data_IF_647169991002
#
_entry.id   IF_647169991002
#
_cell.length_a   1.000
_cell.length_b   1.000
_cell.length_c   1.000
_cell.angle_alpha   90.00
_cell.angle_beta   90.00
_cell.angle_gamma   90.00
#
_symmetry.space_group_name_H-M   'P 1'
#
loop_
_entity.id
_entity.type
_entity.pdbx_description
1 polymer ?
#
# COMPACT_ATOMS: atom_id res chain seq x y z
N UNK A 1 6.34 -26.90 -6.42
CA UNK A 1 6.84 -26.07 -7.34
C UNK A 1 6.01 -26.97 -9.08
N UNK A 2 6.28 -28.17 -9.39
CA UNK A 2 5.68 -28.71 -10.30
C UNK A 2 3.96 -28.63 -10.30
N UNK A 3 3.04 -28.18 -9.47
CA UNK A 3 1.49 -28.18 -9.43
C UNK A 3 1.05 -26.35 -9.26
N UNK A 4 2.41 -25.48 -9.78
CA UNK A 4 1.71 -24.30 -9.43
C UNK A 4 1.61 -23.81 -11.32
N UNK A 5 2.74 -24.26 -11.81
CA UNK A 5 2.05 -23.77 -13.50
C UNK A 5 1.23 -24.60 -13.86
N UNK A 6 0.91 -25.47 -13.67
CA UNK A 6 -0.38 -26.27 -14.30
C UNK A 6 -1.29 -25.68 -15.11
N UNK A 7 -2.11 -24.84 -13.76
CA UNK A 7 -3.63 -24.15 -14.16
C UNK A 7 -2.92 -22.90 -15.03
N UNK A 8 -1.41 -22.23 -14.86
CA UNK A 8 -1.15 -21.48 -16.41
C UNK A 8 -1.29 -22.02 -17.53
N UNK A 9 -0.60 -23.13 -17.67
CA UNK A 9 -0.67 -23.67 -18.93
C UNK A 9 -1.73 -24.12 -19.15
N UNK A 10 -2.72 -24.58 -18.60
CA UNK A 10 -4.29 -25.06 -19.05
C UNK A 10 -4.64 -23.99 -19.42
N UNK A 11 -4.70 -22.66 -19.24
CA UNK A 11 -5.25 -21.00 -19.16
C UNK A 11 -4.44 -20.89 -20.59
N UNK A 12 -3.37 -20.81 -20.79
CA UNK A 12 -2.55 -20.72 -22.18
C UNK A 12 -2.79 -21.64 -23.35
N UNK A 13 -3.09 -22.77 -22.91
CA UNK A 13 -3.53 -24.05 -23.87
C UNK A 13 -5.11 -23.55 -24.20
N UNK A 14 -5.86 -23.26 -23.60
CA UNK A 14 -7.18 -22.84 -23.85
C UNK A 14 -7.41 -21.74 -24.33
N UNK A 15 -6.57 -20.28 -23.92
CA UNK A 15 -6.93 -19.62 -24.69
C UNK A 15 -5.90 -19.43 -26.65
N UNK A 16 -5.24 -20.39 -26.54
CA UNK A 16 -4.83 -20.72 -27.65
C UNK A 16 -5.45 -21.29 -28.44
N UNK A 17 -6.70 -22.59 -27.90
CA UNK A 17 -7.79 -22.94 -28.63
C UNK A 17 -8.63 -21.77 -28.95
N UNK A 18 -8.88 -20.96 -28.09
CA UNK A 18 -10.01 -19.86 -28.48
C UNK A 18 -9.29 -19.32 -29.79
N UNK A 19 -8.34 -18.54 -29.82
CA UNK A 19 -7.53 -17.78 -30.66
C UNK A 19 -7.25 -18.68 -32.20
N UNK A 20 -7.22 -19.83 -32.26
CA UNK A 20 -7.08 -20.87 -33.38
C UNK A 20 -8.19 -20.83 -34.32
N UNK A 21 -9.10 -21.34 -33.05
CA UNK A 21 -10.89 -21.12 -33.80
C UNK A 21 -10.90 -20.21 -34.15
N UNK A 22 -10.90 -18.86 -33.52
CA UNK A 22 -11.36 -17.63 -34.45
C UNK A 22 -10.30 -17.18 -35.53
N UNK A 23 -9.24 -17.65 -35.80
CA UNK A 23 -8.48 -17.65 -36.82
C UNK A 23 -9.35 -18.57 -38.15
N UNK A 24 -9.68 -19.64 -37.96
CA UNK A 24 -10.60 -20.50 -38.83
C UNK A 24 -11.59 -20.35 -39.38
N UNK A 25 -12.97 -19.55 -38.30
CA UNK A 25 -13.70 -18.89 -38.73
C UNK A 25 -13.66 -17.76 -39.47
N UNK A 26 -12.67 -16.52 -39.36
CA UNK A 26 -12.50 -15.44 -40.01
C UNK A 26 -11.94 -15.85 -41.43
N UNK A 27 -11.50 -17.24 -41.38
CA UNK A 27 -11.05 -17.94 -42.80
C UNK A 27 -12.14 -18.42 -43.76
N UNK A 28 -13.45 -18.06 -43.08
CA UNK A 28 -14.96 -19.06 -43.59
C UNK A 28 -14.70 -20.42 -43.33
N UNK A 29 -14.20 -21.00 -42.35
CA UNK A 29 -14.73 -22.49 -41.91
C UNK A 29 -15.71 -22.14 -41.18
N UNK A 30 -17.21 -22.84 -41.01
CA UNK A 30 -18.08 -22.91 -39.84
C UNK A 30 -17.56 -23.38 -39.02
N UNK A 31 -17.78 -22.22 -37.66
CA UNK A 31 -17.84 -22.80 -36.50
C UNK A 31 -18.47 -22.01 -35.68
N UNK A 32 -19.02 -22.10 -34.24
CA UNK A 32 -19.11 -21.80 -33.07
C UNK A 32 -17.81 -21.39 -32.11
N UNK A 33 -17.71 -20.67 -31.05
CA UNK A 33 -16.69 -20.67 -30.04
C UNK A 33 -17.28 -20.76 -29.23
N UNK A 34 -17.01 -22.37 -28.41
CA UNK A 34 -17.19 -22.27 -27.42
C UNK A 34 -16.04 -22.01 -26.22
N UNK A 35 -16.53 -20.77 -25.62
CA UNK A 35 -15.27 -20.20 -24.26
C UNK A 35 -16.09 -20.84 -23.07
N UNK A 36 -15.63 -21.99 -23.14
CA UNK A 36 -15.97 -22.68 -21.86
C UNK A 36 -14.85 -23.03 -20.94
N UNK A 37 -14.30 -22.07 -20.05
CA UNK A 37 -12.98 -22.56 -19.05
C UNK A 37 -12.44 -24.19 -18.64
N UNK A 38 -11.16 -23.81 -18.83
CA UNK A 38 -10.70 -25.40 -17.91
C UNK A 38 -11.18 -25.46 -16.47
N UNK A 39 -11.21 -26.73 -16.60
CA UNK A 39 -10.99 -27.35 -15.20
C UNK A 39 -9.88 -27.11 -14.36
N UNK A 40 -9.84 -26.23 -13.64
CA UNK A 40 -8.39 -25.55 -12.72
C UNK A 40 -8.14 -26.95 -11.60
N UNK A 41 -7.03 -27.23 -11.83
CA UNK A 41 -6.77 -28.25 -10.58
C UNK A 41 -6.65 -27.51 -8.83
N UNK A 42 -7.36 -28.43 -8.15
CA UNK A 42 -7.83 -27.06 -6.71
C UNK A 42 -6.21 -27.08 -6.36
N UNK A 43 -5.19 -26.91 -6.31
CA UNK A 43 -3.76 -26.68 -6.26
C UNK A 43 -3.49 -25.77 -5.67
N UNK A 44 -3.07 -25.34 -5.03
CA UNK A 44 -2.63 -23.69 -4.12
C UNK A 44 -1.56 -23.16 -5.59
N UNK A 45 -2.49 -22.92 -6.93
CA UNK A 45 -1.60 -21.81 -7.49
C UNK A 45 -3.09 -20.67 -7.53
N UNK A 46 -2.15 -19.76 -7.78
CA UNK A 46 -2.78 -18.16 -7.48
C UNK A 46 -3.38 -18.31 -8.65
N UNK A 47 -3.69 -18.42 -9.78
CA UNK A 47 -4.81 -18.35 -10.49
C UNK A 47 -6.00 -19.03 -10.11
N UNK A 48 -5.81 -20.24 -9.26
CA UNK A 48 -7.19 -21.18 -8.60
C UNK A 48 -7.52 -20.24 -7.75
N UNK A 49 -6.72 -19.62 -7.09
CA UNK A 49 -7.44 -18.59 -5.77
C UNK A 49 -8.09 -17.75 -5.93
N UNK A 50 -7.67 -16.97 -7.08
CA UNK A 50 -8.13 -15.83 -7.96
C UNK A 50 -9.44 -16.20 -8.65
N UNK A 51 -9.80 -17.41 -9.08
CA UNK A 51 -10.75 -17.62 -9.89
C UNK A 51 -11.98 -18.34 -8.91
N UNK A 52 -11.25 -18.61 -8.00
CA UNK A 52 -12.61 -18.55 -6.51
C UNK A 52 -13.00 -17.26 -5.67
N UNK A 53 -12.16 -16.90 -5.88
CA UNK A 53 -12.42 -15.67 -4.96
C UNK A 53 -13.29 -14.63 -5.80
N UNK A 54 -13.09 -14.07 -7.05
CA UNK A 54 -13.69 -13.48 -8.31
C UNK A 54 -14.84 -14.08 -8.85
N UNK A 55 -14.80 -15.62 -8.62
CA UNK A 55 -15.61 -16.39 -9.98
C UNK A 55 -16.07 -15.49 -11.13
N UNK A 56 -14.96 -15.18 -12.05
CA UNK A 56 -14.95 -14.46 -13.25
C UNK A 56 -15.99 -15.34 -14.18
N UNK A 57 -16.40 -14.83 -15.38
CA UNK A 57 -17.46 -15.25 -16.53
C UNK A 57 -16.42 -15.47 -17.33
N UNK A 58 -16.31 -16.76 -18.29
CA UNK A 58 -15.31 -17.27 -19.29
C UNK A 58 -14.68 -15.80 -20.28
N UNK A 59 -15.70 -15.00 -20.38
CA UNK A 59 -15.57 -13.62 -21.67
C UNK A 59 -14.28 -13.17 -20.58
N UNK A 60 -14.47 -13.02 -18.98
CA UNK A 60 -13.71 -12.08 -18.27
C UNK A 60 -12.15 -12.83 -18.36
N UNK A 61 -12.46 -14.41 -17.77
CA UNK A 61 -11.02 -15.17 -17.98
C UNK A 61 -10.18 -15.40 -19.18
N UNK A 62 -11.26 -14.72 -19.89
CA UNK A 62 -10.49 -14.85 -21.48
C UNK A 62 -9.50 -14.04 -21.75
N UNK A 63 -10.01 -12.11 -21.34
CA UNK A 63 -9.32 -11.33 -21.19
C UNK A 63 -8.38 -11.45 -20.43
N UNK A 64 -8.34 -11.68 -18.99
CA UNK A 64 -7.70 -12.08 -17.99
C UNK A 64 -6.02 -13.19 -18.76
N UNK A 65 -6.71 -14.20 -18.94
CA UNK A 65 -5.29 -14.76 -19.77
C UNK A 65 -4.71 -14.30 -21.11
N UNK A 66 -5.50 -13.57 -21.90
CA UNK A 66 -5.28 -12.85 -22.77
C UNK A 66 -4.31 -11.44 -22.70
N UNK A 67 -3.97 -11.15 -21.78
CA UNK A 67 -3.40 -9.78 -20.74
C UNK A 67 -2.32 -10.58 -20.19
N UNK A 68 -2.48 -11.82 -19.46
CA UNK A 68 -0.91 -12.56 -18.75
C UNK A 68 -0.69 -13.26 -19.80
N UNK A 69 -0.75 -13.69 -20.97
CA UNK A 69 -0.05 -14.64 -21.74
C UNK A 69 1.03 -14.00 -22.42
N UNK A 70 1.41 -12.48 -22.93
CA UNK A 70 2.85 -12.00 -22.58
C UNK A 70 3.93 -12.23 -21.81
N UNK A 71 3.79 -11.99 -20.41
CA UNK A 71 4.31 -12.25 -19.31
C UNK A 71 4.56 -13.64 -19.14
N UNK A 72 4.26 -14.88 -19.83
CA UNK A 72 4.40 -15.90 -19.49
C UNK A 72 5.29 -16.26 -20.32
N UNK A 73 4.64 -16.23 -21.74
CA UNK A 73 5.43 -16.43 -23.37
C UNK A 73 5.59 -15.50 -23.92
N UNK A 74 6.45 -15.04 -24.06
CA UNK A 74 6.76 -13.75 -24.38
C UNK A 74 6.36 -13.58 -26.50
N UNK A 75 6.23 -15.09 -26.61
CA UNK A 75 6.13 -14.73 -28.06
C UNK A 75 4.75 -15.86 -28.53
N UNK A 76 4.17 -15.67 -27.57
CA UNK A 76 2.35 -16.61 -27.48
C UNK A 76 1.90 -16.59 -28.54
N UNK A 77 1.45 -14.85 -29.18
CA UNK A 77 0.74 -14.66 -29.92
C UNK A 77 1.57 -14.77 -31.29
N UNK A 78 2.78 -14.04 -31.45
CA UNK A 78 4.31 -14.06 -32.77
C UNK A 78 3.70 -15.68 -33.21
N UNK A 79 3.78 -16.79 -32.68
CA UNK A 79 3.84 -18.08 -32.77
C UNK A 79 2.43 -18.05 -33.33
N UNK A 80 1.34 -18.12 -32.64
CA UNK A 80 0.01 -18.25 -33.28
C UNK A 80 -0.31 -17.79 -34.92
N UNK A 81 0.01 -16.27 -34.82
CA UNK A 81 -0.39 -15.57 -36.06
C UNK A 81 0.70 -16.26 -36.99
N UNK A 82 2.35 -16.33 -36.95
CA UNK A 82 3.15 -17.15 -37.65
C UNK A 82 2.27 -18.18 -38.45
N UNK A 83 1.71 -19.20 -37.52
CA UNK A 83 0.77 -20.44 -37.89
C UNK A 83 -0.02 -20.09 -39.34
N UNK A 84 -0.68 -19.42 -38.73
CA UNK A 84 -2.05 -18.78 -39.68
C UNK A 84 -2.23 -17.81 -40.50
N UNK A 85 -0.85 -17.16 -40.37
CA UNK A 85 -0.24 -15.89 -41.60
C UNK A 85 1.45 -16.26 -42.00
N UNK A 86 1.41 -17.35 -42.88
CA UNK A 86 2.98 -18.16 -42.96
C UNK A 86 3.13 -17.00 -44.34
N UNK A 87 2.82 -16.75 -45.04
CA UNK A 87 3.37 -15.40 -46.06
C UNK A 87 3.88 -14.33 -45.50
N UNK A 88 3.27 -13.99 -44.07
CA UNK A 88 3.97 -12.68 -43.23
C UNK A 88 2.71 -11.72 -43.99
N UNK A 89 2.27 -10.36 -42.73
CA UNK A 89 2.23 -9.61 -43.03
C UNK A 89 1.41 -8.93 -41.77
N UNK A 90 1.08 -7.51 -41.62
CA UNK A 90 -0.01 -7.15 -40.85
C UNK A 90 -1.30 -7.55 -40.50
N UNK A 91 -1.41 -8.01 -39.89
CA UNK A 91 -3.47 -8.36 -39.14
C UNK A 91 -3.96 -7.37 -38.71
N UNK A 92 -3.97 -6.59 -39.22
CA UNK A 92 -4.75 -5.63 -38.22
C UNK A 92 -5.99 -5.48 -37.19
N UNK A 93 -6.85 -6.41 -38.07
CA UNK A 93 -7.73 -6.96 -37.20
C UNK A 93 -7.91 -7.90 -35.90
N UNK A 94 -6.57 -8.22 -35.80
CA UNK A 94 -6.59 -8.69 -34.59
C UNK A 94 -6.15 -7.52 -33.08
N UNK A 95 -5.49 -6.59 -33.87
CA UNK A 95 -5.31 -5.69 -33.22
C UNK A 95 -3.88 -5.79 -32.25
N UNK A 96 -3.62 -5.09 -30.98
CA UNK A 96 -2.74 -5.58 -30.50
C UNK A 96 -0.91 -4.45 -31.27
N UNK A 97 -0.43 -4.14 -29.78
CA UNK A 97 1.00 -3.32 -29.86
C UNK A 97 2.34 -3.40 -29.63
N UNK A 98 3.20 -3.60 -30.42
CA UNK A 98 4.63 -3.68 -29.87
C UNK A 98 5.10 -2.94 -28.54
N UNK A 99 5.74 -3.32 -27.68
CA UNK A 99 6.24 -2.60 -26.34
C UNK A 99 7.54 -2.22 -26.91
N UNK A 100 7.89 -1.12 -25.98
CA UNK A 100 9.13 -0.54 -26.27
C UNK A 100 10.42 -0.98 -25.92
N UNK A 101 10.51 -2.30 -24.54
CA UNK A 101 11.34 -2.69 -24.17
C UNK A 101 10.81 -4.39 -24.43
N UNK A 102 9.24 -4.51 -24.45
CA UNK A 102 8.79 -5.55 -25.00
C UNK A 102 8.97 -6.20 -26.94
N UNK A 103 9.54 -7.10 -27.35
CA UNK A 103 9.64 -7.58 -28.83
C UNK A 103 8.76 -8.24 -29.36
N UNK A 104 7.63 -8.31 -28.55
CA UNK A 104 6.21 -9.62 -28.86
C UNK A 104 5.30 -8.45 -28.81
N UNK A 105 3.67 -9.35 -29.36
CA UNK A 105 2.56 -8.41 -29.20
C UNK A 105 2.24 -8.36 -28.12
N UNK A 106 1.38 -7.23 -27.86
CA UNK A 106 0.83 -6.80 -26.34
C UNK A 106 -0.45 -6.65 -27.05
N UNK A 107 -1.51 -7.50 -26.38
CA UNK A 107 -3.21 -7.16 -27.00
C UNK A 107 -3.51 -6.00 -26.39
N UNK A 108 -4.63 -5.60 -27.31
CA UNK A 108 -5.42 -4.26 -27.34
C UNK A 108 -7.05 -4.71 -26.98
N UNK A 109 -7.66 -3.53 -26.71
CA UNK A 109 -9.01 -4.00 -26.68
C UNK A 109 -9.50 -4.44 -28.19
N UNK A 110 -9.22 -4.28 -28.92
CA UNK A 110 -9.70 -4.83 -30.35
C UNK A 110 -9.33 -6.19 -30.59
N UNK A 111 -7.97 -6.61 -29.80
CA UNK A 111 -7.55 -7.56 -29.86
C UNK A 111 -8.54 -8.61 -28.87
N UNK A 112 -9.23 -8.17 -27.62
CA UNK A 112 -10.07 -8.88 -26.99
C UNK A 112 -11.33 -8.80 -28.27
N UNK A 113 -11.80 -7.88 -28.42
CA UNK A 113 -12.64 -8.07 -29.57
C UNK A 113 -12.93 -8.54 -30.53
N UNK A 114 -11.55 -9.16 -31.37
CA UNK A 114 -11.40 -10.50 -32.42
C UNK A 114 -11.75 -11.59 -31.86
N UNK A 115 -10.56 -12.16 -30.41
CA UNK A 115 -10.75 -13.46 -30.41
C UNK A 115 -11.96 -13.45 -29.31
N UNK A 116 -12.82 -12.97 -28.74
CA UNK A 116 -13.61 -13.09 -28.30
C UNK A 116 -15.51 -13.02 -29.03
N UNK A 117 -15.56 -11.70 -29.76
CA UNK A 117 -16.79 -11.61 -30.41
C UNK A 117 -16.58 -11.99 -32.45
N UNK A 118 -15.45 -11.20 -32.62
CA UNK A 118 -15.42 -11.78 -34.52
C UNK A 118 -16.17 -10.27 -34.76
N UNK A 119 -16.74 -10.64 -35.74
CA UNK A 119 -17.33 -9.82 -36.44
C UNK A 119 -18.79 -9.61 -35.92
N UNK A 120 -19.24 -10.55 -35.16
CA UNK A 120 -20.49 -9.97 -34.32
C UNK A 120 -20.47 -8.76 -33.19
N UNK A 121 -21.58 -7.79 -33.54
CA UNK A 121 -21.14 -6.63 -32.93
C UNK A 121 -21.78 -6.57 -31.60
N UNK A 122 -22.94 -7.25 -31.61
CA UNK A 122 -23.82 -7.22 -30.19
C UNK A 122 -22.54 -7.50 -29.14
N UNK A 123 -21.89 -8.90 -29.47
CA UNK A 123 -20.95 -9.22 -28.54
C UNK A 123 -19.54 -8.23 -28.26
N UNK A 124 -19.22 -7.86 -29.57
CA UNK A 124 -18.13 -6.46 -29.55
C UNK A 124 -18.20 -5.36 -28.74
N UNK A 125 -19.78 -5.15 -28.44
CA UNK A 125 -20.38 -4.03 -27.23
C UNK A 125 -20.10 -5.17 -25.86
N UNK A 126 -20.40 -6.11 -25.62
CA UNK A 126 -20.43 -7.40 -24.59
C UNK A 126 -19.07 -6.70 -24.08
N UNK A 127 -17.98 -7.28 -24.76
CA UNK A 127 -16.58 -7.20 -24.54
C UNK A 127 -15.93 -5.78 -24.05
N UNK A 128 -16.43 -4.77 -25.07
CA UNK A 128 -16.45 -3.39 -24.48
C UNK A 128 -16.64 -3.33 -23.38
N UNK A 129 -17.65 -3.75 -22.50
CA UNK A 129 -18.52 -3.45 -21.16
C UNK A 129 -17.26 -3.81 -20.50
N UNK A 130 -16.34 -4.67 -20.63
CA UNK A 130 -15.74 -5.57 -19.58
C UNK A 130 -14.58 -4.44 -19.15
N UNK A 131 -14.31 -3.58 -20.09
CA UNK A 131 -13.31 -2.33 -19.93
C UNK A 131 -14.10 -1.23 -19.39
N UNK A 132 -15.27 -0.91 -19.08
CA UNK A 132 -15.91 0.10 -18.67
C UNK A 132 -15.66 0.83 -16.62
N UNK A 133 -15.51 1.71 -16.34
CA UNK A 133 -15.28 2.32 -14.86
C UNK A 133 -16.38 1.47 -14.59
N UNK A 134 -17.48 0.83 -14.86
CA UNK A 134 -17.87 0.07 -13.95
C UNK A 134 -18.46 -1.20 -14.13
N UNK A 135 -17.33 -1.40 -14.39
CA UNK A 135 -17.01 -2.86 -14.50
C UNK A 135 -16.30 -3.45 -13.41
N UNK A 136 -16.46 -4.57 -12.89
CA UNK A 136 -15.40 -5.14 -11.57
C UNK A 136 -14.08 -5.08 -11.54
N UNK A 137 -13.70 -5.35 -13.06
CA UNK A 137 -12.32 -5.20 -13.30
C UNK A 137 -11.62 -3.86 -12.50
N UNK A 138 -12.44 -2.79 -13.16
CA UNK A 138 -11.87 -1.47 -12.53
C UNK A 138 -12.26 -1.23 -11.73
N UNK A 139 -13.40 -1.63 -11.03
CA UNK A 139 -13.58 -1.24 -9.35
C UNK A 139 -12.47 -1.71 -8.78
N UNK A 140 -11.99 -2.99 -8.80
CA UNK A 140 -10.87 -3.98 -7.89
C UNK A 140 -9.44 -4.02 -8.71
N UNK A 141 -9.40 -2.59 -9.53
CA UNK A 141 -8.21 -2.22 -9.59
C UNK A 141 -7.73 -3.66 -10.71
N UNK A 142 -7.97 -4.58 -10.96
CA UNK A 142 -7.90 -5.72 -11.68
C UNK A 142 -6.97 -5.31 -13.28
N UNK A 143 -7.55 -4.85 -14.24
CA UNK A 143 -7.37 -4.63 -15.01
C UNK A 143 -7.77 -3.21 -16.12
N UNK A 144 -7.35 -2.55 -16.91
CA UNK A 144 -7.71 -1.52 -17.92
C UNK A 144 -7.49 -1.06 -19.19
N UNK A 145 -8.11 -0.90 -19.97
CA UNK A 145 -7.88 -0.31 -21.25
C UNK A 145 -6.18 1.12 -20.53
N UNK A 146 -5.21 1.27 -21.84
CA UNK A 146 -4.55 2.58 -21.44
C UNK A 146 -5.35 3.46 -22.38
N UNK A 147 -5.45 4.89 -21.98
CA UNK A 147 -6.49 6.11 -22.88
C UNK A 147 -5.46 5.67 -24.02
N UNK A 148 -6.13 6.31 -25.31
CA UNK A 148 -5.16 6.58 -26.95
C UNK A 148 -5.76 8.04 -26.75
N UNK A 149 -4.87 8.52 -27.76
CA UNK A 149 -5.15 9.85 -28.26
C UNK A 149 -6.10 9.71 -29.08
N UNK A 150 -6.72 11.48 -28.93
CA UNK A 150 -7.73 12.32 -29.28
C UNK A 150 -7.98 11.62 -31.00
N UNK A 151 -9.43 11.43 -31.05
CA UNK A 151 -9.56 10.40 -32.46
C UNK A 151 -9.18 9.26 -32.54
N UNK A 152 -8.69 8.05 -32.18
CA UNK A 152 -8.65 7.21 -32.03
C UNK A 152 -9.36 6.27 -31.35
N UNK A 153 -9.79 4.97 -31.73
CA UNK A 153 -10.93 3.89 -31.51
C UNK A 153 -10.27 3.75 -29.82
N UNK A 154 -11.40 4.07 -28.73
CA UNK A 154 -11.53 3.15 -27.78
C UNK A 154 -10.65 2.28 -27.27
N UNK A 155 -10.81 1.33 -27.89
CA UNK A 155 -10.72 -0.90 -27.86
C UNK A 155 -8.59 -0.62 -28.78
N UNK A 156 -8.46 0.55 -29.62
CA UNK A 156 -6.85 0.61 -29.38
C UNK A 156 -5.80 0.42 -28.46
N UNK A 157 -6.83 1.14 -27.46
CA UNK A 157 -5.60 0.97 -26.24
C UNK A 157 -5.21 -0.35 -25.85
N UNK A 158 -4.02 -0.47 -25.21
CA UNK A 158 -3.04 -1.68 -24.47
C UNK A 158 -4.35 -1.83 -23.38
N UNK A 159 -4.71 -3.49 -23.43
CA UNK A 159 -4.89 -3.98 -22.18
C UNK A 159 -3.82 -3.95 -21.01
N UNK A 160 -3.89 -3.44 -19.54
CA UNK A 160 -2.82 -3.31 -18.58
C UNK A 160 -3.76 -3.96 -17.87
N UNK A 161 -2.58 -5.27 -17.21
CA UNK A 161 -2.86 -6.06 -16.08
C UNK A 161 -1.98 -4.81 -14.74
N UNK A 162 -2.87 -5.37 -13.70
CA UNK A 162 -2.09 -4.70 -12.48
C UNK A 162 -1.34 -5.55 -12.10
N UNK A 163 0.16 -5.03 -12.01
CA UNK A 163 1.50 -5.37 -11.23
C UNK A 163 1.55 -6.47 -10.26
N UNK A 164 0.09 -6.11 -9.86
CA UNK A 164 0.16 -7.31 -8.04
C UNK A 164 -0.63 -7.88 -8.62
N UNK A 165 -1.84 -8.09 -9.56
CA UNK A 165 -2.37 -9.47 -9.99
C UNK A 165 -1.80 -10.36 -10.73
N UNK A 166 -0.74 -9.59 -11.55
CA UNK A 166 0.27 -10.77 -12.33
C UNK A 166 1.08 -11.34 -11.48
N UNK A 167 1.68 -10.54 -10.19
CA UNK A 167 2.25 -11.56 -9.11
C UNK A 167 1.58 -12.84 -8.65
N UNK A 168 0.04 -12.31 -7.79
CA UNK A 168 -0.66 -12.69 -7.73
C UNK A 168 -1.12 -14.07 -7.87
N UNK A 169 -1.32 -14.30 -9.57
CA UNK A 169 -1.81 -15.11 -10.43
C UNK A 169 -0.29 -15.98 -10.81
N UNK A 170 0.71 -15.35 -10.57
CA UNK A 170 2.11 -15.79 -11.09
C UNK A 170 3.08 -16.46 -10.30
N UNK A 171 3.13 -16.04 -8.91
CA UNK A 171 3.47 -16.34 -8.07
C UNK A 171 3.11 -16.71 -6.60
N UNK A 172 1.63 -16.41 -6.64
CA UNK A 172 0.55 -16.88 -5.43
C UNK A 172 1.10 -15.75 -4.34
N UNK A 173 1.48 -15.01 -4.67
CA UNK A 173 1.83 -13.92 -3.76
C UNK A 173 1.65 -12.58 -4.14
N UNK A 174 1.41 -11.18 -3.54
CA UNK A 174 1.82 -10.23 -3.87
C UNK A 174 2.64 -9.62 -3.13
N UNK A 175 3.50 -9.07 -3.60
CA UNK A 175 4.99 -8.51 -2.98
C UNK A 175 4.37 -6.97 -2.26
N UNK A 176 4.63 -6.50 -0.85
CA UNK A 176 4.27 -5.22 -0.70
C UNK A 176 4.66 -4.22 -1.47
N UNK A 177 4.33 -3.12 -2.19
CA UNK A 177 4.80 -1.90 -2.49
C UNK A 177 5.95 -1.90 -1.47
N UNK A 178 7.51 -1.76 -2.14
CA UNK A 178 8.21 -0.79 -2.35
C UNK A 178 8.49 0.27 -2.31
N UNK A 179 9.65 0.96 -1.54
CA UNK A 179 9.59 2.97 -1.77
C UNK A 179 9.80 2.73 -2.87
N UNK A 180 9.74 3.61 -3.68
CA UNK A 180 10.51 4.36 -4.97
C UNK A 180 10.10 5.56 -5.88
N UNK A 181 11.04 5.83 -6.69
CA UNK A 181 10.12 7.44 -7.04
C UNK A 181 8.89 7.73 -7.59
N UNK A 182 8.08 6.51 -7.88
CA UNK A 182 6.97 6.66 -8.19
C UNK A 182 5.82 6.50 -7.07
N UNK A 183 6.12 5.50 -5.97
CA UNK A 183 5.89 5.19 -4.67
C UNK A 183 6.05 5.65 -3.38
N UNK A 184 6.22 7.15 -2.93
CA UNK A 184 7.06 7.74 -2.08
C UNK A 184 6.15 7.22 -0.50
N UNK A 185 6.14 5.61 -0.42
CA UNK A 185 5.52 5.36 0.96
C UNK A 185 6.47 3.85 1.28
N UNK A 186 6.76 3.87 2.25
CA UNK A 186 7.72 3.31 3.58
C UNK A 186 6.68 1.59 3.91
N UNK A 187 6.58 0.66 3.72
CA UNK A 187 5.86 -0.26 4.42
C UNK A 187 6.56 0.19 6.08
N UNK A 188 5.49 -0.30 6.68
CA UNK A 188 5.72 -0.31 8.11
C UNK A 188 5.25 -1.50 9.08
N UNK A 189 6.07 -2.24 9.49
CA UNK A 189 5.93 -3.45 10.61
C UNK A 189 7.01 -2.96 12.20
N UNK A 190 6.25 -4.38 12.56
CA UNK A 190 6.64 -4.53 13.77
C UNK A 190 6.94 -6.04 14.61
N UNK A 191 8.03 -6.67 15.14
CA UNK A 191 7.46 -7.61 16.09
C UNK A 191 6.49 -7.55 17.19
N UNK A 192 7.24 -6.01 17.70
CA UNK A 192 6.57 -5.83 18.83
C UNK A 192 5.02 -6.08 18.98
N UNK A 193 4.49 -6.38 20.18
CA UNK A 193 3.00 -6.42 20.84
C UNK A 193 2.74 -5.75 20.97
N UNK A 194 1.66 -5.11 21.65
CA UNK A 194 0.81 -4.05 22.58
C UNK A 194 1.69 -3.59 23.83
N UNK A 195 1.87 -5.38 24.73
CA UNK A 195 2.22 -5.28 25.50
C UNK A 195 3.90 -5.03 25.97
N UNK A 196 4.25 -4.20 24.77
CA UNK A 196 5.52 -3.66 24.66
C UNK A 196 6.32 -2.62 24.41
N UNK A 197 4.53 -1.77 24.10
CA UNK A 197 4.25 -0.25 24.39
C UNK A 197 3.32 0.07 25.28
N UNK A 198 4.34 0.92 26.04
CA UNK A 198 3.93 1.93 27.19
C UNK A 198 2.84 3.02 26.74
N UNK A 199 2.00 3.59 26.74
CA UNK A 199 0.89 4.59 26.79
C UNK A 199 0.44 5.35 28.31
N UNK A 200 0.41 6.26 28.34
CA UNK A 200 -0.26 7.34 29.13
C UNK A 200 -2.30 6.85 29.14
N UNK A 201 -3.28 6.36 30.16
CA UNK A 201 -4.29 5.57 29.89
C UNK A 201 -5.04 6.23 29.05
N UNK A 202 -4.91 7.77 28.76
CA UNK A 202 -5.43 8.42 28.30
C UNK A 202 -5.87 8.77 26.64
N UNK A 203 -4.06 8.16 26.34
CA UNK A 203 -3.81 7.75 24.95
C UNK A 203 -4.33 6.65 24.64
N UNK A 204 -4.27 5.62 25.38
CA UNK A 204 -4.43 4.06 25.13
C UNK A 204 -5.77 3.95 25.18
N UNK A 205 -6.83 4.55 25.88
CA UNK A 205 -8.54 4.78 25.36
C UNK A 205 -8.49 5.39 23.97
N UNK A 206 -8.13 6.41 23.74
CA UNK A 206 -8.46 6.85 22.49
C UNK A 206 -7.95 6.50 21.44
N UNK A 207 -6.54 5.23 21.48
CA UNK A 207 -6.12 4.75 20.53
C UNK A 207 -7.08 3.31 19.99
N UNK A 208 -8.02 2.81 21.42
CA UNK A 208 -8.74 2.17 21.31
C UNK A 208 -10.03 1.99 20.82
N UNK A 209 -10.40 3.45 20.44
CA UNK A 209 -11.50 4.24 19.95
C UNK A 209 -11.39 4.17 18.47
N UNK A 210 -10.16 4.22 17.58
CA UNK A 210 -9.90 4.31 16.50
C UNK A 210 -9.71 2.85 15.98
N UNK A 211 -9.17 1.29 16.84
CA UNK A 211 -9.69 -0.09 16.96
C UNK A 211 -11.35 0.18 16.68
N UNK A 212 -11.86 0.94 17.69
CA UNK A 212 -13.27 -0.21 17.45
C UNK A 212 -14.05 1.20 16.39
N UNK A 213 -13.46 1.73 15.45
CA UNK A 213 -13.85 2.55 14.29
C UNK A 213 -13.51 1.26 13.40
N UNK A 214 -12.39 0.79 13.18
CA UNK A 214 -11.57 -0.26 11.66
C UNK A 214 -12.46 -1.27 11.95
N UNK A 215 -12.69 -1.52 13.58
CA UNK A 215 -13.45 -2.75 13.29
C UNK A 215 -14.65 -3.10 13.23
N UNK A 216 -15.68 -1.91 13.75
CA UNK A 216 -17.14 -1.90 13.46
C UNK A 216 -17.54 -0.46 12.35
N UNK A 217 -16.74 0.08 11.59
CA UNK A 217 -17.11 1.15 10.13
C UNK A 217 -17.88 0.20 9.32
N UNK A 218 -17.53 -1.38 8.82
CA UNK A 218 -18.17 -1.71 7.55
C UNK A 218 -20.07 -1.75 8.15
N UNK A 219 -20.31 -2.29 9.19
CA UNK A 219 -21.67 -2.68 10.04
C UNK A 219 -22.09 -1.46 10.12
N UNK A 220 -21.50 -0.05 10.36
CA UNK A 220 -21.79 1.48 10.78
C UNK A 220 -22.30 1.55 9.32
N UNK A 221 -21.52 1.29 8.61
CA UNK A 221 -21.95 2.31 6.87
C UNK A 221 -22.94 1.41 6.45
N UNK A 222 -23.05 0.29 6.38
CA UNK A 222 -23.89 -0.54 5.25
C UNK A 222 -24.84 -1.55 6.43
N UNK A 223 -24.92 -1.56 7.33
CA UNK A 223 -25.66 -2.29 8.02
C UNK A 223 -26.91 -1.36 8.72
N UNK A 224 -26.41 -0.60 9.34
CA UNK A 224 -27.15 0.72 9.88
C UNK A 224 -27.12 1.91 9.37
N UNK A 225 -26.95 1.38 7.67
CA UNK A 225 -27.30 2.77 6.45
C UNK A 225 -26.43 3.99 6.66
N UNK A 226 -26.03 4.22 7.98
CA UNK A 226 -25.12 5.47 7.74
C UNK A 226 -24.18 6.43 6.85
N UNK A 227 -24.00 5.36 5.81
CA UNK A 227 -23.35 5.92 4.94
C UNK A 227 -23.90 7.10 3.90
N UNK A 228 -24.71 7.57 3.77
CA UNK A 228 -25.18 8.84 3.92
C UNK A 228 -25.17 10.21 4.91
N UNK A 229 -25.06 9.96 6.10
CA UNK A 229 -24.65 10.87 6.75
C UNK A 229 -23.18 11.13 6.95
N UNK A 230 -22.13 10.24 7.12
CA UNK A 230 -20.89 10.55 7.51
C UNK A 230 -20.20 10.39 6.17
N UNK A 231 -18.95 11.15 6.69
CA UNK A 231 -17.87 11.21 5.51
C UNK A 231 -17.08 9.36 5.57
N UNK A 232 -16.70 9.49 4.71
CA UNK A 232 -15.91 8.45 5.13
C UNK A 232 -14.63 8.09 5.15
N UNK A 233 -14.29 7.27 5.84
CA UNK A 233 -12.35 7.33 6.11
C UNK A 233 -12.56 7.84 7.66
N UNK A 234 -11.52 7.64 8.44
CA UNK A 234 -11.65 8.29 9.81
C UNK A 234 -9.38 9.39 9.50
N UNK A 235 -9.36 9.87 10.26
CA UNK A 235 -8.21 11.05 10.50
C UNK A 235 -8.28 10.92 11.64
N UNK A 236 -6.71 11.20 12.16
CA UNK A 236 -6.95 10.90 13.21
C UNK A 236 -5.24 11.83 13.10
N UNK A 237 -4.66 13.19 14.31
CA UNK A 237 -3.43 13.53 14.57
C UNK A 237 -2.83 13.00 16.02
N UNK A 238 -1.97 12.38 16.07
CA UNK A 238 -1.14 12.16 16.68
C UNK A 238 -0.27 13.65 17.04
N UNK A 239 0.40 13.90 17.97
CA UNK A 239 1.29 14.90 18.51
C UNK A 239 1.81 14.43 19.91
N UNK A 240 3.12 15.38 19.72
CA UNK A 240 3.57 14.96 21.45
C UNK A 240 5.39 14.63 20.97
N UNK A 241 6.29 14.94 21.98
CA UNK A 241 7.73 14.89 21.61
C UNK A 241 7.68 13.62 20.94
N UNK A 242 9.17 13.85 20.23
CA UNK A 242 9.70 13.06 19.47
C UNK A 242 10.24 11.55 20.52
N UNK A 243 9.94 10.18 20.14
CA UNK A 243 10.21 9.04 20.79
C UNK A 243 9.53 8.79 22.21
N UNK A 244 7.96 8.93 22.03
CA UNK A 244 7.26 8.70 22.54
C UNK A 244 6.15 7.55 21.81
N UNK A 245 6.06 6.88 20.74
CA UNK A 245 5.82 5.85 20.10
C UNK A 245 4.42 6.13 19.30
N UNK A 246 4.50 7.16 18.51
CA UNK A 246 3.50 7.32 17.68
C UNK A 246 3.54 6.49 16.25
N UNK A 247 4.57 6.55 15.64
CA UNK A 247 4.99 5.87 14.69
C UNK A 247 4.98 3.95 14.60
N UNK A 248 4.74 3.76 16.43
CA UNK A 248 5.09 2.48 16.55
C UNK A 248 3.80 1.87 16.95
N UNK A 249 2.54 2.74 17.41
CA UNK A 249 1.03 2.82 17.76
C UNK A 249 0.98 2.55 16.46
N UNK A 250 1.04 3.83 15.16
CA UNK A 250 0.58 3.35 13.29
C UNK A 250 0.80 2.12 13.60
N UNK A 251 1.77 1.20 13.44
CA UNK A 251 2.21 -0.18 13.39
C UNK A 251 1.95 -0.98 14.26
N UNK A 252 1.23 -1.12 15.32
CA UNK A 252 0.47 -1.97 16.27
C UNK A 252 -0.64 -1.74 15.59
N UNK A 253 -1.40 -0.83 15.50
CA UNK A 253 -2.68 -0.55 15.25
C UNK A 253 -3.09 -1.62 13.54
N UNK A 254 -2.31 -1.48 12.84
CA UNK A 254 -1.64 -2.43 11.90
C UNK A 254 -1.95 -3.67 11.99
N UNK A 255 -1.08 -4.38 12.44
CA UNK A 255 -0.90 -5.37 13.07
C UNK A 255 -2.16 -6.33 13.43
N UNK A 256 -2.63 -5.68 14.28
CA UNK A 256 -3.35 -6.24 15.05
C UNK A 256 -4.81 -6.00 14.20
N UNK A 257 -5.30 -5.05 13.43
CA UNK A 257 -6.21 -4.88 12.68
C UNK A 257 -6.23 -5.52 11.39
N UNK A 258 -5.25 -6.49 11.21
CA UNK A 258 -4.32 -6.67 9.96
C UNK A 258 -4.29 -5.91 9.10
N UNK A 259 -4.54 -4.99 8.71
CA UNK A 259 -3.98 -3.76 7.51
C UNK A 259 -2.76 -3.77 7.25
N UNK A 260 -2.04 -3.41 6.03
CA UNK A 260 -0.78 -2.60 6.16
C UNK A 260 -1.08 -1.15 6.12
N UNK A 261 0.02 -0.94 6.62
CA UNK A 261 0.57 0.25 6.78
C UNK A 261 1.65 0.99 6.04
N UNK A 262 1.59 1.90 5.57
CA UNK A 262 2.52 3.00 5.10
C UNK A 262 2.85 4.17 5.53
N UNK A 263 4.18 4.11 5.84
CA UNK A 263 4.80 6.11 6.25
C UNK A 263 4.57 6.47 4.69
N UNK A 264 4.59 7.77 4.98
CA UNK A 264 4.81 8.96 4.12
C UNK A 264 5.78 10.10 5.30
N UNK A 265 6.70 10.23 4.43
CA UNK A 265 7.56 11.08 4.56
C UNK A 265 7.07 12.35 4.51
N UNK A 266 6.44 13.48 4.69
CA UNK A 266 6.29 14.36 4.29
C UNK A 266 7.33 15.46 3.65
N UNK A 267 8.33 15.74 4.42
CA UNK A 267 9.23 16.48 4.54
C UNK A 267 10.08 16.10 3.19
N UNK A 268 9.73 14.96 2.70
CA UNK A 268 10.96 14.28 1.17
C UNK A 268 9.75 14.39 0.18
N UNK A 269 8.29 14.28 0.05
CA UNK A 269 7.15 14.46 -0.96
C UNK A 269 7.49 16.14 -1.26
N UNK A 270 7.17 17.13 -0.27
CA UNK A 270 7.46 18.51 -0.60
C UNK A 270 8.44 19.30 -0.91
N UNK A 271 9.93 18.70 -0.72
CA UNK A 271 11.29 19.16 -0.84
C UNK A 271 11.29 18.84 -2.20
N UNK A 272 11.31 18.17 -3.02
CA UNK A 272 11.98 17.40 -4.28
C UNK A 272 11.62 17.94 -5.58
N UNK A 273 10.07 18.08 -5.65
CA UNK A 273 9.54 18.63 -7.03
C UNK A 273 8.55 19.00 -7.22
N UNK A 274 8.30 20.35 -7.45
CA UNK A 274 6.75 21.37 -7.51
C UNK A 274 6.39 20.31 -8.71
N UNK A 275 4.75 19.80 -8.47
CA UNK A 275 3.87 19.34 -9.32
C UNK A 275 4.38 17.57 -9.68
N UNK A 276 5.41 17.36 -9.19
CA UNK A 276 5.68 15.84 -9.19
C UNK A 276 5.21 15.15 -8.12
N UNK A 277 5.08 15.84 -6.83
CA UNK A 277 4.78 15.92 -5.70
C UNK A 277 2.99 15.32 -5.90
N UNK A 278 2.16 16.11 -6.66
CA UNK A 278 1.50 15.71 -6.14
C UNK A 278 0.65 14.63 -7.68
N UNK A 279 1.40 14.24 -8.19
CA UNK A 279 1.08 12.89 -9.44
C UNK A 279 1.64 11.57 -8.43
N UNK A 280 2.66 11.82 -7.81
CA UNK A 280 3.02 10.60 -7.00
C UNK A 280 1.97 10.63 -5.41
N UNK A 281 1.32 11.95 -5.24
CA UNK A 281 0.87 11.20 -3.56
C UNK A 281 -0.74 10.96 -4.31
N UNK A 282 -1.29 11.42 -5.69
CA UNK A 282 -2.70 11.01 -6.71
C UNK A 282 -2.67 9.43 -6.67
N UNK A 283 -1.10 9.16 -7.03
CA UNK A 283 -0.89 7.54 -7.45
C UNK A 283 -0.93 6.61 -5.84
N UNK A 284 -0.27 7.52 -5.23
CA UNK A 284 -0.41 6.74 -3.43
C UNK A 284 -2.29 6.65 -3.24
N UNK A 285 -2.39 7.54 -3.21
CA UNK A 285 -3.91 7.41 -3.11
C UNK A 285 -5.02 6.66 -3.83
N UNK A 286 -4.83 6.24 -5.39
CA UNK A 286 -5.47 5.83 -5.92
C UNK A 286 -4.88 3.89 -5.90
N UNK A 287 -3.81 3.51 -5.46
CA UNK A 287 -3.19 2.43 -5.39
C UNK A 287 -4.07 1.59 -3.61
N UNK A 288 -4.64 2.96 -2.71
CA UNK A 288 -4.81 2.72 -1.23
C UNK A 288 -6.13 2.43 -1.59
N UNK A 289 -6.95 2.79 -2.55
CA UNK A 289 -8.34 3.64 -2.49
C UNK A 289 -9.17 2.37 -1.82
N UNK A 290 -9.16 1.06 -2.19
CA UNK A 290 -9.51 -0.30 -2.42
C UNK A 290 -8.93 -1.63 -1.31
N UNK A 291 -7.33 -1.16 -0.71
CA UNK A 291 -6.70 -2.06 -0.08
C UNK A 291 -7.12 -1.83 1.49
N UNK A 292 -8.05 -0.72 2.10
CA UNK A 292 -8.07 -1.08 3.33
C UNK A 292 -6.42 -0.39 4.29
N UNK A 293 -5.95 0.27 3.90
CA UNK A 293 -4.11 0.63 4.05
C UNK A 293 -4.84 1.76 5.23
N UNK A 294 -3.84 1.38 6.30
CA UNK A 294 -3.04 2.85 6.86
C UNK A 294 -2.72 3.40 6.71
N UNK A 295 -2.92 5.22 6.37
CA UNK A 295 -1.59 5.35 5.69
C UNK A 295 -1.26 6.86 7.11
N UNK A 296 -0.04 6.55 7.21
CA UNK A 296 0.66 7.46 8.30
C UNK A 296 1.88 8.02 7.51
N UNK A 297 1.33 9.52 7.50
CA UNK A 297 2.27 10.31 7.42
C UNK A 297 2.62 10.91 8.46
N UNK A 298 4.04 11.40 8.27
CA UNK A 298 5.06 11.40 8.90
C UNK A 298 5.66 12.75 9.36
N UNK A 299 5.94 13.70 10.23
CA UNK A 299 6.43 15.29 10.27
C UNK A 299 5.58 15.98 9.36
N UNK A 300 4.33 15.71 9.72
CA UNK A 300 2.99 16.90 9.94
C UNK A 300 3.57 18.41 10.01
N UNK A 301 4.21 18.30 10.54
CA UNK A 301 4.96 19.95 10.82
C UNK A 301 5.42 20.56 10.04
N UNK A 302 6.63 19.68 8.58
CA UNK A 302 6.59 20.01 7.06
C UNK A 302 6.12 20.69 6.48
N UNK A 303 4.60 20.77 6.84
CA UNK A 303 3.46 21.01 5.74
C UNK A 303 2.74 22.28 6.73
N UNK A 304 2.48 22.11 7.86
CA UNK A 304 1.32 22.68 8.56
C UNK A 304 1.94 23.72 9.53
N UNK A 305 3.07 24.12 9.23
CA UNK A 305 4.19 25.17 9.81
C UNK A 305 3.48 26.55 9.57
N UNK A 306 3.01 27.22 10.85
CA UNK A 306 2.06 28.61 10.72
C UNK A 306 2.52 29.63 9.44
N UNK A 307 1.27 29.46 8.32
CA UNK A 307 0.86 30.18 7.84
C UNK A 307 2.45 31.62 7.49
N UNK A 308 3.12 30.88 6.70
CA UNK A 308 4.28 32.54 6.57
C UNK A 308 3.79 33.16 6.21
N UNK A 309 3.30 34.64 6.01
CA UNK A 309 2.91 35.39 5.58
C UNK A 309 3.69 35.83 4.18
N UNK A 310 2.53 35.73 3.26
CA UNK A 310 2.64 35.11 1.64
C UNK A 310 3.69 36.43 1.41
N UNK A 311 5.24 36.08 1.22
CA UNK A 311 5.89 37.02 0.88
C UNK A 311 6.58 36.82 -0.48
N UNK A 312 6.51 35.24 -0.82
CA UNK A 312 6.84 35.55 -2.33
C UNK A 312 5.91 34.18 -2.77
N UNK A 313 6.25 34.37 -3.97
CA UNK A 313 5.89 32.99 -5.27
C UNK A 313 5.76 31.67 -4.68
N UNK A 314 6.53 31.79 -4.27
CA UNK A 314 7.02 29.90 -3.58
C UNK A 314 6.16 29.35 -2.64
N UNK A 315 5.69 30.62 -1.32
CA UNK A 315 4.81 30.46 -0.50
C UNK A 315 3.85 29.96 -0.93
N UNK A 316 2.68 30.64 -2.08
CA UNK A 316 2.01 30.15 -2.50
C UNK A 316 1.64 28.58 -3.09
N UNK A 317 2.21 28.23 -4.20
CA UNK A 317 2.78 26.97 -4.75
C UNK A 317 2.51 25.72 -3.29
N UNK A 318 3.53 26.04 -2.18
CA UNK A 318 3.52 25.30 -1.21
C UNK A 318 2.01 25.53 -0.51
N UNK A 319 1.26 26.44 -0.07
CA UNK A 319 -0.10 26.30 0.32
C UNK A 319 -1.17 25.64 -0.46
N UNK A 320 -0.74 25.33 -2.08
CA UNK A 320 -1.88 24.84 -2.92
C UNK A 320 -1.75 23.11 -2.64
N UNK A 321 -0.28 22.89 -2.65
CA UNK A 321 0.02 21.44 -2.43
C UNK A 321 -0.65 20.57 -1.12
N UNK A 322 -0.33 22.04 -0.06
CA UNK A 322 -0.75 21.07 1.10
C UNK A 322 -2.56 21.39 0.76
N UNK A 323 -3.41 22.08 0.30
CA UNK A 323 -4.77 22.19 0.40
C UNK A 323 -5.49 21.05 -1.02
N UNK A 324 -4.61 20.40 -1.38
CA UNK A 324 -4.37 19.03 -2.49
C UNK A 324 -4.08 18.24 -1.67
N UNK A 325 -3.78 18.03 -0.67
CA UNK A 325 -2.86 16.78 -0.01
C UNK A 325 -4.41 16.49 0.82
N UNK A 326 -5.07 17.67 1.73
CA UNK A 326 -6.13 17.68 2.49
C UNK A 326 -7.04 17.17 1.77
N UNK A 327 -7.11 17.30 0.58
CA UNK A 327 -8.59 17.09 -0.44
C UNK A 327 -8.25 15.68 -0.30
N UNK A 328 -7.08 15.10 -1.00
CA UNK A 328 -6.79 13.80 -0.48
C UNK A 328 -6.80 13.04 0.48
N UNK A 329 -6.65 13.72 1.33
CA UNK A 329 -6.68 13.02 2.75
C UNK A 329 -8.29 12.70 2.97
N UNK A 330 -8.96 14.01 3.25
CA UNK A 330 -10.48 13.79 3.11
C UNK A 330 -11.44 12.94 2.57
N UNK A 331 -11.04 12.48 1.00
CA UNK A 331 -11.08 11.50 0.00
C UNK A 331 -11.02 10.14 0.21
N UNK A 332 -9.75 9.80 1.10
CA UNK A 332 -10.01 8.70 1.29
C UNK A 332 -10.90 7.94 2.58
N UNK A 333 -11.30 6.67 2.16
CA UNK A 333 -12.16 6.05 2.96
C UNK A 333 -11.39 4.87 3.92
N UNK A 334 -10.08 5.22 3.61
CA UNK A 334 -9.28 3.97 5.09
C UNK A 334 -9.22 5.33 6.34
N UNK A 335 -8.20 5.03 7.00
CA UNK A 335 -7.54 5.62 8.41
C UNK A 335 -6.28 6.30 7.81
N UNK A 336 -6.18 7.22 8.27
CA UNK A 336 -5.59 8.39 8.00
C UNK A 336 -4.84 9.03 8.87
N UNK A 337 -3.18 8.37 9.47
CA UNK A 337 -2.98 8.95 11.02
C UNK A 337 -2.01 10.04 10.29
N UNK A 338 -1.99 11.29 11.22
CA UNK A 338 -0.88 12.27 10.71
C UNK A 338 -0.28 12.75 12.24
N UNK A 339 1.01 12.65 11.97
CA UNK A 339 2.31 12.54 13.38
C UNK A 339 3.07 14.13 13.37
N UNK A 340 2.80 14.68 14.68
CA UNK A 340 3.73 16.07 14.82
C UNK A 340 4.28 15.78 15.97
N UNK A 341 5.15 16.68 15.90
CA UNK A 341 6.08 17.01 17.36
C UNK A 341 5.47 18.17 18.02
N UNK A 342 5.02 19.40 17.22
CA UNK A 342 4.65 20.43 17.92
C UNK A 342 3.00 20.56 17.24
N UNK A 343 1.89 20.67 17.92
CA UNK A 343 0.99 20.59 17.67
C UNK A 343 0.33 22.13 17.75
N UNK A 344 1.22 22.92 18.33
CA UNK A 344 1.05 24.45 18.24
C UNK A 344 1.20 25.26 17.09
N UNK A 345 1.80 24.67 16.38
CA UNK A 345 2.23 25.02 15.01
C UNK A 345 1.28 24.53 13.70
N UNK A 346 0.13 23.59 14.24
CA UNK A 346 -1.00 23.19 12.98
C UNK A 346 -2.30 24.26 13.18
N UNK A 347 -2.68 24.88 12.32
CA UNK A 347 -3.85 25.80 12.06
C UNK A 347 -4.88 25.04 12.35
N UNK A 348 -6.07 25.80 13.16
CA UNK A 348 -7.08 25.85 13.93
C UNK A 348 -8.30 24.87 12.84
N UNK A 349 -8.23 25.61 11.75
CA UNK A 349 -8.65 24.88 10.49
C UNK A 349 -8.90 23.69 9.99
N UNK A 350 -7.61 22.85 10.40
CA UNK A 350 -6.75 21.93 9.71
C UNK A 350 -7.00 20.71 10.93
N UNK A 351 -7.06 21.24 12.22
CA UNK A 351 -7.54 20.80 13.41
C UNK A 351 -8.85 19.67 13.41
N UNK A 352 -9.83 21.02 13.05
CA UNK A 352 -11.02 20.68 13.07
C UNK A 352 -11.90 19.76 12.24
N UNK A 353 -10.96 19.09 10.83
CA UNK A 353 -11.16 17.99 10.08
C UNK A 353 -10.95 16.43 10.43
N UNK A 354 -9.75 16.71 11.60
CA UNK A 354 -9.55 15.36 12.34
C UNK A 354 -10.82 14.80 13.17
N UNK A 355 -11.11 13.53 13.01
CA UNK A 355 -11.91 13.12 14.12
C UNK A 355 -11.40 12.71 15.96
N UNK A 356 -10.56 12.43 15.58
CA UNK A 356 -9.51 11.99 17.05
C UNK A 356 -7.88 13.39 16.97
N UNK A 357 -7.78 13.56 17.90
CA UNK A 357 -6.36 14.34 18.36
C UNK A 357 -5.84 13.70 19.22
N UNK A 358 -4.62 13.24 19.46
CA UNK A 358 -4.82 12.27 20.51
C UNK A 358 -2.87 12.04 20.74
N UNK A 359 -3.06 13.03 21.86
CA UNK A 359 -1.72 13.69 22.37
C UNK A 359 -0.88 12.18 23.32
N UNK A 360 0.49 12.43 22.65
CA UNK A 360 1.77 11.28 23.06
C UNK A 360 2.38 12.28 23.92
N UNK A 361 2.24 12.14 25.59
CA UNK A 361 2.76 13.57 26.56
C UNK A 361 4.19 12.49 26.94
N UNK A 362 5.39 13.21 27.12
CA UNK A 362 6.52 12.23 27.91
C UNK A 362 6.14 11.14 28.72
N UNK A 363 6.47 10.16 29.24
CA UNK A 363 6.21 9.43 29.98
C UNK A 363 6.42 9.67 31.68
N UNK A 364 5.41 9.39 32.42
CA UNK A 364 5.45 9.43 33.95
C UNK A 364 6.61 8.54 34.40
N UNK A 365 7.15 8.71 35.69
CA UNK A 365 7.93 8.04 36.44
C UNK A 365 7.26 6.46 36.25
N UNK A 366 6.26 6.32 36.31
CA UNK A 366 5.40 4.99 36.82
C UNK A 366 5.86 4.29 35.09
N UNK A 367 5.07 5.28 34.42
CA UNK A 367 5.53 4.46 32.53
C UNK A 367 6.83 4.02 32.37
N UNK A 368 7.76 5.37 33.06
CA UNK A 368 9.30 5.07 32.74
C UNK A 368 9.78 4.19 33.50
N UNK A 369 9.39 3.45 34.32
CA UNK A 369 9.94 2.16 35.38
C UNK A 369 9.30 0.87 34.88
N UNK A 370 8.13 1.07 34.04
CA UNK A 370 7.77 -0.17 33.17
C UNK A 370 8.49 -0.17 31.81
N UNK A 371 8.86 0.85 30.91
CA UNK A 371 9.33 1.08 30.24
C UNK A 371 11.12 0.19 30.15
N UNK A 372 11.73 1.14 31.33
CA UNK A 372 12.77 0.19 31.92
C UNK A 372 13.08 -1.11 32.30
N UNK A 373 11.76 -1.47 32.55
CA UNK A 373 11.47 -3.38 32.85
C UNK A 373 11.44 -4.10 31.68
N UNK A 374 10.97 -3.70 30.73
CA UNK A 374 10.53 -4.07 29.47
C UNK A 374 11.57 -4.06 28.80
N UNK A 375 12.67 -3.34 28.52
CA UNK A 375 13.59 -2.76 27.51
C UNK A 375 14.40 -3.43 27.60
N UNK A 376 14.77 -4.28 29.03
CA UNK A 376 16.27 -5.05 29.14
C UNK A 376 15.69 -6.48 28.90
N UNK A 377 16.29 -7.40 28.21
CA UNK A 377 16.12 -8.69 28.03
C UNK A 377 16.65 -9.59 29.04
N UNK A 378 15.82 -10.69 29.65
CA UNK A 378 16.23 -11.33 30.74
C UNK A 378 17.50 -11.62 30.56
N UNK A 379 17.71 -11.74 29.16
CA UNK A 379 19.50 -12.66 28.80
C UNK A 379 20.38 -11.71 29.74
N UNK A 380 20.40 -10.59 29.96
CA UNK A 380 21.34 -9.14 29.98
C UNK A 380 21.51 -9.27 31.45
N UNK A 381 22.43 -9.50 32.33
CA UNK A 381 22.56 -9.65 33.70
C UNK A 381 22.72 -8.28 34.39
N UNK A 382 21.59 -7.94 34.95
CA UNK A 382 21.54 -6.40 35.68
C UNK A 382 21.97 -6.54 37.06
N UNK A 383 22.72 -5.79 37.11
CA UNK A 383 23.59 -5.23 39.17
C UNK A 383 21.89 -5.26 39.92
N UNK A 384 22.26 -5.94 40.75
CA UNK A 384 20.81 -5.62 41.77
C UNK A 384 20.97 -4.87 42.67
N UNK A 385 22.02 -3.73 42.71
CA UNK A 385 21.97 -2.30 43.50
C UNK A 385 21.57 -0.94 42.35
N UNK A 386 21.06 -1.41 41.14
CA UNK A 386 20.02 -0.78 40.32
C UNK A 386 18.83 -0.24 40.94
N UNK A 387 18.24 1.18 41.03
CA UNK A 387 16.96 1.19 41.69
C UNK A 387 16.37 1.61 41.03
N UNK A 388 15.74 1.38 39.92
CA UNK A 388 15.03 1.88 39.08
C UNK A 388 13.88 2.92 39.34
N UNK A 389 13.25 2.57 40.44
CA UNK A 389 12.05 4.01 40.98
C UNK A 389 13.04 5.16 40.75
N UNK A 390 14.20 5.00 41.72
CA UNK A 390 14.61 6.20 41.42
C UNK A 390 16.10 6.44 39.98
N UNK A 391 15.74 5.79 38.77
CA UNK A 391 15.98 5.99 37.65
C UNK A 391 14.97 6.72 36.95
N UNK A 392 14.06 5.98 37.06
CA UNK A 392 12.54 6.08 36.31
C UNK A 392 12.30 7.71 37.09
N UNK A 393 12.52 7.96 38.17
CA UNK A 393 11.54 9.25 39.01
C UNK A 393 12.61 10.45 38.67
N UNK A 394 14.16 10.22 38.26
CA UNK A 394 15.08 11.38 38.21
C UNK A 394 15.40 11.78 36.61
N UNK A 395 15.40 10.49 35.83
CA UNK A 395 15.21 10.76 34.56
C UNK A 395 13.88 11.14 33.41
N UNK A 396 13.41 11.87 33.19
CA UNK A 396 12.65 12.44 32.04
C UNK A 396 12.76 12.55 30.83
N UNK A 397 13.03 10.90 30.43
CA UNK A 397 13.43 10.20 28.87
C UNK A 397 12.48 9.53 28.43
N UNK A 398 12.82 9.83 27.10
CA UNK A 398 11.32 8.81 25.96
C UNK A 398 11.53 7.53 26.03
N UNK A 399 10.42 6.80 25.44
CA UNK A 399 10.64 5.17 24.83
C UNK A 399 11.79 5.30 24.22
N UNK A 400 11.89 6.28 23.02
CA UNK A 400 13.41 5.81 22.09
C UNK A 400 14.32 6.14 23.26
N UNK A 401 14.54 6.75 23.88
CA UNK A 401 15.99 6.98 24.63
C UNK A 401 16.00 6.40 25.43
N UNK A 402 15.23 5.76 26.24
CA UNK A 402 15.29 4.56 27.12
C UNK A 402 15.94 3.44 26.27
N UNK A 403 15.31 2.71 25.25
CA UNK A 403 15.79 1.93 24.50
C UNK A 403 17.21 2.63 23.36
N UNK A 404 17.40 3.55 23.68
CA UNK A 404 19.09 3.93 22.73
C UNK A 404 20.11 3.54 23.75
N UNK A 405 19.69 3.54 25.06
CA UNK A 405 20.12 3.82 26.39
C UNK A 405 20.87 2.54 26.52
N UNK A 406 19.26 1.87 26.55
CA UNK A 406 19.25 -0.07 26.49
C UNK A 406 20.52 -0.75 25.77
N UNK A 407 20.18 -0.45 24.43
CA UNK A 407 20.98 -0.77 23.44
C UNK A 407 22.91 -0.25 23.37
N UNK A 408 23.03 0.66 23.65
CA UNK A 408 24.65 1.59 24.16
C UNK A 408 25.23 0.69 25.27
N UNK A 409 23.92 0.35 26.21
CA UNK A 409 24.80 -0.24 27.93
C UNK A 409 24.96 -1.36 27.28
N UNK A 410 24.42 -2.46 26.59
CA UNK A 410 24.36 -3.91 25.77
C UNK A 410 25.61 -4.04 25.21
N UNK A 411 25.69 -2.97 23.84
CA UNK A 411 27.08 -3.27 23.21
C UNK A 411 28.19 -3.09 24.50
N UNK A 412 28.45 -1.58 25.15
CA UNK A 412 29.74 -1.30 25.82
C UNK A 412 29.84 -2.67 27.33
N UNK A 413 28.62 -3.21 27.42
CA UNK A 413 28.89 -4.65 28.13
C UNK A 413 29.70 -5.95 27.38
N UNK A 414 29.23 -5.90 26.49
CA UNK A 414 29.22 -6.88 25.47
C UNK A 414 31.27 -6.37 24.69
N UNK A 415 31.56 -5.26 24.72
CA UNK A 415 32.70 -4.83 24.15
C UNK A 415 33.72 -4.90 25.22
N UNK A 416 33.42 -4.53 26.22
CA UNK A 416 34.40 -4.36 27.28
C UNK A 416 34.70 -6.00 28.60
N UNK A 417 33.81 -6.76 27.97
CA UNK A 417 33.69 -8.08 28.45
C UNK A 417 33.58 -8.10 29.80
N UNK A 418 32.16 -6.98 30.67
CA UNK A 418 31.73 -6.53 32.05
C UNK A 418 31.00 -8.33 32.31
N UNK A 419 30.38 -8.67 33.21
CA UNK A 419 29.44 -9.43 33.42
C UNK A 419 27.90 -9.78 33.82
N UNK A 420 27.68 -8.03 34.27
CA UNK A 420 26.84 -7.49 34.16
C UNK A 420 27.16 -5.62 33.69
N UNK A 421 25.21 -5.27 33.90
CA UNK A 421 25.36 -4.09 33.90
C UNK A 421 25.00 -2.84 35.29
N UNK A 422 25.98 -2.29 35.65
CA UNK A 422 26.22 -1.84 36.91
C UNK A 422 25.39 -0.63 36.94
N UNK A 423 25.19 0.22 37.76
CA UNK A 423 24.70 1.81 38.04
C UNK A 423 25.58 2.84 37.21
N UNK A 424 26.85 2.47 37.15
CA UNK A 424 27.92 3.54 36.35
C UNK A 424 28.22 3.22 34.69
N UNK A 425 27.63 2.51 34.41
CA UNK A 425 27.46 1.90 33.46
C UNK A 425 26.09 2.92 32.29
N UNK A 426 25.23 2.57 33.52
CA UNK A 426 23.52 3.30 33.29
C UNK A 426 23.83 4.79 32.92
N UNK A 427 24.40 5.60 34.12
CA UNK A 427 24.64 6.89 34.02
C UNK A 427 25.60 7.17 33.02
N UNK A 428 26.30 7.06 32.61
CA UNK A 428 27.24 7.19 31.70
C UNK A 428 26.09 7.42 30.22
N UNK A 429 25.42 6.27 30.05
CA UNK A 429 24.57 5.99 28.88
C UNK A 429 23.37 7.22 29.23
N UNK A 430 23.14 7.08 30.53
CA UNK A 430 21.84 8.05 30.29
C UNK A 430 22.10 9.81 29.68
N UNK A 431 23.64 10.29 30.46
CA UNK A 431 24.28 11.07 30.23
C UNK A 431 24.74 11.72 28.84
N UNK A 432 24.71 10.19 28.12
CA UNK A 432 24.87 10.40 26.78
C UNK A 432 24.13 10.67 25.91
N UNK A 433 23.31 10.38 26.46
CA UNK A 433 22.22 10.39 26.01
C UNK A 433 20.83 11.69 26.05
N UNK A 434 21.47 12.02 27.17
CA UNK A 434 20.99 13.68 27.46
C UNK A 434 21.80 15.03 26.52
N UNK A 435 23.39 14.56 26.89
CA UNK A 435 24.38 15.21 25.22
C UNK A 435 23.72 15.44 24.34
N UNK A 436 23.10 14.16 23.44
CA UNK A 436 22.78 13.70 22.21
C UNK A 436 21.51 14.49 21.89
N UNK A 437 20.43 14.53 22.65
CA UNK A 437 19.12 15.36 22.86
C UNK A 437 19.50 16.83 23.12
N UNK A 438 20.52 17.37 23.42
CA UNK A 438 20.51 18.60 23.50
C UNK A 438 20.48 19.57 25.01
N UNK A 439 20.31 18.66 26.19
CA UNK A 439 19.40 19.08 27.17
C UNK A 439 20.45 19.59 27.95
N UNK A 440 20.73 20.76 28.39
CA UNK A 440 22.05 21.44 29.08
C UNK A 440 21.31 20.36 31.00
N UNK A 441 22.69 19.91 31.15
CA UNK A 441 22.35 19.23 32.81
C UNK A 441 22.74 20.19 33.52
#
# INVERSE_FOLDING_TARGET
MQNFTANLHLALDWLQGIIVQRFQIHAGHPGNIEIAPPDFHPTESGLAHFTQQFTPTPEELGVLTLVLAPTLRPHFFNQILAEHLPEGGDFPEFGGVRGVNHRGLLPTGETAQFILAGDDLEKRLEVQRLFSSDHWFAKEHILWLEPVPEGEPLMSGRIILAPEVVEELTLGTVSKPRFSTDFPAEYLETDMDWDDLVLHPNTQRQIREIEHWITHNHTLLHDWGMKKKLKPGYRALFHGPPGTGKTLTASLLGKTTQRDVFRIDLSRVVSKYIGETEKNLSRLFAKAEHKDWILFFDEADALFGKRTDIRDAHDKYANQEVAYLLQRIEGYDGLVILASNQRANIDEAFVRRFQSIIHFPMPRPDERLELWRKTFPPQLPLAADIDWQHIAARHELSGASILNITHYCAIEILANGSPQLDLKHLEAAILREYIKEGKVI
#
